data_IF_804150281551
#
_entry.id   IF_804150281551
#
_cell.length_a   1.000
_cell.length_b   1.000
_cell.length_c   1.000
_cell.angle_alpha   90.00
_cell.angle_beta   90.00
_cell.angle_gamma   90.00
#
_symmetry.space_group_name_H-M   'P 1'
#
loop_
_entity.id
_entity.type
_entity.pdbx_description
1 polymer ?
#
# COMPACT_ATOMS: atom_id res chain seq x y z
N UNK A 1 18.66 -8.28 5.15
CA UNK A 1 18.44 -9.44 5.45
C UNK A 1 16.97 -10.36 5.45
N UNK A 2 16.35 -9.64 4.23
CA UNK A 2 14.80 -10.30 4.05
C UNK A 2 14.43 -10.74 2.67
N UNK A 3 15.33 -10.75 1.65
CA UNK A 3 15.22 -11.46 0.40
C UNK A 3 15.43 -13.54 0.85
N UNK A 4 16.60 -13.80 1.10
CA UNK A 4 16.78 -14.61 1.09
C UNK A 4 15.77 -15.64 2.04
N UNK A 5 15.14 -15.18 3.55
CA UNK A 5 14.24 -15.67 4.22
C UNK A 5 12.48 -15.97 3.11
N UNK A 6 12.71 -15.18 2.50
CA UNK A 6 11.50 -15.19 1.35
C UNK A 6 11.83 -16.57 0.52
N UNK A 7 12.71 -16.45 -0.16
CA UNK A 7 13.38 -17.43 -0.83
C UNK A 7 13.44 -18.41 -0.56
N UNK A 8 14.15 -18.67 0.66
CA UNK A 8 14.84 -20.19 1.24
C UNK A 8 12.72 -20.88 1.64
N UNK A 9 12.36 -19.94 1.95
CA UNK A 9 10.65 -20.20 2.74
C UNK A 9 9.60 -20.43 1.40
N UNK A 10 9.97 -19.84 0.40
CA UNK A 10 9.65 -20.63 -1.03
C UNK A 10 9.76 -21.54 -1.29
N UNK A 11 11.45 -21.97 -1.23
CA UNK A 11 12.14 -23.37 -2.28
C UNK A 11 11.16 -24.37 -1.07
N UNK A 12 10.99 -24.19 0.21
CA UNK A 12 10.51 -25.26 1.16
C UNK A 12 9.13 -25.24 1.30
N UNK A 13 8.40 -24.47 0.76
CA UNK A 13 6.70 -24.59 0.55
C UNK A 13 6.82 -25.23 -0.72
N UNK A 14 7.51 -24.65 -1.97
CA UNK A 14 7.20 -25.41 -3.08
C UNK A 14 7.62 -26.86 -2.86
N UNK A 15 8.64 -27.38 -2.57
CA UNK A 15 8.91 -28.99 -2.16
C UNK A 15 7.76 -29.71 -1.70
N UNK A 16 7.34 -28.92 -0.10
CA UNK A 16 6.47 -29.63 0.54
C UNK A 16 5.00 -29.64 -0.19
N UNK A 17 4.47 -29.17 -1.20
CA UNK A 17 3.87 -28.79 -2.06
C UNK A 17 3.79 -29.68 -3.00
N UNK A 18 4.76 -30.11 -3.72
CA UNK A 18 5.33 -30.99 -4.77
C UNK A 18 5.11 -32.13 -4.32
N UNK A 19 5.29 -32.97 -2.83
CA UNK A 19 5.18 -34.32 -1.95
C UNK A 19 3.28 -34.26 -2.21
N UNK A 20 2.62 -33.41 -1.53
CA UNK A 20 0.94 -33.31 -1.67
C UNK A 20 0.27 -33.44 -3.21
N UNK A 21 1.42 -32.70 -4.07
CA UNK A 21 0.51 -33.06 -5.24
C UNK A 21 0.88 -34.56 -6.10
N UNK A 22 1.85 -35.22 -5.50
CA UNK A 22 1.72 -36.84 -6.21
C UNK A 22 0.57 -37.45 -5.62
N UNK A 23 0.06 -36.74 -4.79
CA UNK A 23 -1.58 -37.62 -3.77
C UNK A 23 -2.57 -37.55 -4.58
N UNK A 24 -3.01 -36.50 -5.38
CA UNK A 24 -4.42 -35.61 -5.11
C UNK A 24 -3.92 -35.03 -6.66
N UNK A 25 -4.69 -35.40 -7.56
CA UNK A 25 -4.93 -35.02 -9.05
C UNK A 25 -5.26 -33.39 -9.10
N UNK A 26 -6.66 -33.41 -8.17
CA UNK A 26 -7.71 -31.96 -8.11
C UNK A 26 -6.89 -31.03 -7.19
N UNK A 27 -6.13 -30.94 -6.56
CA UNK A 27 -5.09 -30.17 -5.47
C UNK A 27 -4.14 -29.35 -6.63
N UNK A 28 -3.39 -30.69 -7.66
CA UNK A 28 -2.65 -30.36 -8.50
C UNK A 28 -2.80 -29.31 -9.67
N UNK A 29 -3.95 -30.17 -10.14
CA UNK A 29 -4.46 -29.44 -11.39
C UNK A 29 -4.73 -27.56 -10.69
N UNK A 30 -5.47 -27.33 -9.60
CA UNK A 30 -5.50 -26.64 -9.19
C UNK A 30 -4.48 -25.84 -8.97
N UNK A 31 -3.80 -25.73 -8.15
CA UNK A 31 -2.24 -24.99 -8.19
C UNK A 31 -1.71 -24.69 -9.44
N UNK A 32 -1.70 -25.58 -10.75
CA UNK A 32 -1.49 -25.20 -12.03
C UNK A 32 -1.99 -24.36 -12.54
N UNK A 33 -3.65 -24.19 -12.35
CA UNK A 33 -4.60 -23.42 -13.12
C UNK A 33 -4.29 -21.39 -12.35
N UNK A 34 -3.42 -21.65 -10.95
CA UNK A 34 -3.85 -20.74 -10.21
C UNK A 34 -2.17 -20.12 -10.45
N UNK A 35 -1.47 -20.71 -10.44
CA UNK A 35 -0.15 -20.48 -11.13
C UNK A 35 -0.33 -20.02 -12.72
N UNK A 36 -1.12 -20.33 -13.42
CA UNK A 36 -1.42 -19.68 -14.61
C UNK A 36 -1.91 -18.22 -14.53
N UNK A 37 -2.80 -18.25 -13.92
CA UNK A 37 -3.08 -16.75 -13.32
C UNK A 37 -2.15 -15.74 -12.82
N UNK A 38 -1.42 -16.24 -11.77
CA UNK A 38 -0.42 -15.67 -11.54
C UNK A 38 0.89 -15.09 -12.51
N UNK A 39 0.77 -16.09 -12.85
CA UNK A 39 2.42 -15.90 -14.28
C UNK A 39 1.63 -14.56 -15.67
N UNK A 40 0.72 -14.51 -15.61
CA UNK A 40 -0.05 -14.00 -16.99
C UNK A 40 -0.61 -12.68 -16.57
N UNK A 41 -0.61 -12.38 -15.04
CA UNK A 41 -0.66 -10.96 -14.41
C UNK A 41 0.97 -10.51 -14.32
N UNK A 42 1.46 -11.35 -13.89
CA UNK A 42 3.53 -11.15 -13.93
C UNK A 42 3.45 -10.42 -15.31
N UNK A 43 3.13 -10.80 -16.34
CA UNK A 43 3.47 -10.33 -17.63
C UNK A 43 2.92 -9.82 -17.88
N UNK A 44 2.06 -9.09 -17.54
CA UNK A 44 1.45 -7.39 -17.59
C UNK A 44 0.16 -7.65 -18.42
N UNK A 45 -0.34 -8.87 -18.15
CA UNK A 45 -1.63 -9.44 -18.88
C UNK A 45 -3.02 -8.59 -17.74
N UNK A 46 -4.07 -7.87 -17.83
CA UNK A 46 -5.09 -7.46 -17.16
C UNK A 46 -5.51 -8.67 -16.41
N UNK A 47 -5.66 -8.42 -15.17
CA UNK A 47 -6.46 -9.30 -14.13
C UNK A 47 -7.72 -10.32 -14.94
N UNK A 48 -8.52 -9.29 -15.92
CA UNK A 48 -10.06 -9.98 -16.08
C UNK A 48 -9.06 -11.16 -17.68
N UNK A 49 -8.47 -10.37 -18.30
CA UNK A 49 -7.93 -11.18 -19.64
C UNK A 49 -7.15 -12.54 -18.88
N UNK A 50 -5.69 -11.94 -17.67
CA UNK A 50 -5.16 -13.20 -17.61
C UNK A 50 -6.56 -14.25 -16.60
N UNK A 51 -7.59 -14.30 -16.23
CA UNK A 51 -8.81 -14.88 -15.48
C UNK A 51 -9.20 -15.86 -16.71
N UNK A 52 -9.30 -14.81 -17.89
CA UNK A 52 -10.60 -15.66 -19.00
C UNK A 52 -9.28 -16.43 -19.82
N UNK A 53 -8.12 -16.27 -20.09
CA UNK A 53 -7.22 -16.38 -20.90
C UNK A 53 -7.50 -18.16 -19.48
N UNK A 54 -6.48 -18.41 -18.66
CA UNK A 54 -6.27 -19.20 -17.69
C UNK A 54 -7.71 -20.25 -18.10
N UNK A 55 -8.72 -19.39 -17.94
CA UNK A 55 -9.68 -20.58 -17.73
C UNK A 55 -10.21 -21.38 -19.02
N UNK A 56 -10.11 -20.69 -20.29
CA UNK A 56 -9.82 -21.47 -21.57
C UNK A 56 -8.54 -22.28 -21.48
N UNK A 57 -7.61 -22.22 -21.42
CA UNK A 57 -6.21 -22.82 -21.33
C UNK A 57 -6.63 -24.27 -20.23
N UNK A 58 -6.99 -23.88 -19.34
CA UNK A 58 -7.79 -24.80 -18.20
C UNK A 58 -8.52 -26.31 -18.62
N UNK A 59 -9.78 -25.29 -19.21
CA UNK A 59 -11.06 -26.17 -20.00
C UNK A 59 -10.70 -27.07 -21.05
N UNK A 60 -9.40 -26.77 -21.95
CA UNK A 60 -8.29 -27.52 -23.38
C UNK A 60 -7.54 -28.73 -22.81
N UNK A 61 -7.38 -28.18 -21.22
CA UNK A 61 -6.18 -29.18 -20.74
C UNK A 61 -6.92 -30.24 -19.82
N UNK A 62 -8.48 -30.25 -19.99
CA UNK A 62 -9.25 -31.18 -18.60
C UNK A 62 -9.22 -30.36 -17.50
N UNK A 63 -8.43 -29.75 -17.22
CA UNK A 63 -8.09 -29.94 -16.14
C UNK A 63 -8.80 -29.93 -14.53
N UNK A 64 -9.23 -30.03 -13.68
CA UNK A 64 -10.42 -30.59 -12.61
C UNK A 64 -11.16 -31.32 -13.15
N UNK A 65 -10.96 -32.32 -14.05
CA UNK A 65 -12.30 -33.59 -14.68
C UNK A 65 -13.36 -32.75 -15.30
N UNK A 66 -13.00 -31.19 -15.99
CA UNK A 66 -14.03 -30.89 -16.49
C UNK A 66 -14.66 -29.48 -15.42
N UNK A 67 -14.31 -29.74 -14.54
CA UNK A 67 -15.19 -28.79 -13.19
C UNK A 67 -14.77 -27.51 -13.77
N UNK A 68 -14.09 -26.46 -14.30
CA UNK A 68 -13.81 -25.73 -14.73
C UNK A 68 -14.75 -25.16 -16.01
N UNK A 69 -14.89 -26.25 -17.05
CA UNK A 69 -15.86 -26.33 -17.95
C UNK A 69 -17.07 -25.86 -17.73
N UNK A 70 -17.74 -26.54 -16.54
CA UNK A 70 -18.98 -26.53 -16.22
C UNK A 70 -19.37 -25.37 -15.41
N UNK A 71 -18.53 -24.90 -14.34
CA UNK A 71 -18.46 -23.64 -13.43
C UNK A 71 -17.74 -22.17 -13.62
N UNK A 72 -17.55 -21.92 -15.04
CA UNK A 72 -16.84 -20.94 -15.99
C UNK A 72 -17.34 -19.67 -15.34
N UNK A 73 -18.83 -19.39 -14.74
CA UNK A 73 -19.23 -18.30 -14.85
C UNK A 73 -19.03 -18.04 -13.29
N UNK A 74 -19.09 -18.82 -12.46
CA UNK A 74 -19.08 -18.78 -11.04
C UNK A 74 -17.28 -18.49 -10.98
N UNK A 75 -16.94 -19.54 -11.11
CA UNK A 75 -15.35 -19.33 -11.29
C UNK A 75 -14.42 -17.74 -11.61
N UNK A 76 -14.84 -17.66 -12.88
CA UNK A 76 -14.76 -16.19 -12.97
C UNK A 76 -15.18 -14.64 -11.72
N UNK A 77 -16.26 -15.22 -12.13
CA UNK A 77 -17.32 -14.17 -11.03
C UNK A 77 -16.54 -14.06 -9.78
N UNK A 78 -16.27 -15.61 -8.86
CA UNK A 78 -15.01 -15.57 -8.16
C UNK A 78 -14.12 -14.85 -8.08
N UNK A 79 -13.16 -15.64 -8.76
CA UNK A 79 -11.63 -14.72 -9.22
C UNK A 79 -11.68 -13.00 -9.51
N UNK A 80 -12.91 -12.63 -10.02
CA UNK A 80 -12.50 -11.40 -9.75
C UNK A 80 -12.83 -10.71 -8.72
N UNK A 81 -13.87 -10.90 -8.34
CA UNK A 81 -14.54 -10.18 -6.64
C UNK A 81 -13.57 -10.88 -5.77
N UNK A 82 -12.59 -11.58 -6.14
CA UNK A 82 -12.06 -11.50 -4.88
C UNK A 82 -10.73 -10.74 -4.27
N UNK A 83 -10.56 -10.54 -3.09
CA UNK A 83 -9.76 -9.39 -2.54
C UNK A 83 -8.37 -9.67 -2.05
N UNK A 84 -7.66 -8.86 -2.77
CA UNK A 84 -6.07 -8.85 -2.71
C UNK A 84 -5.77 -8.30 -1.78
N UNK A 85 -5.19 -8.94 -0.60
CA UNK A 85 -4.87 -8.45 0.74
C UNK A 85 -3.51 -7.56 0.10
N UNK A 86 -3.10 -8.37 -0.24
CA UNK A 86 -1.54 -7.57 -0.47
C UNK A 86 -1.76 -6.52 -1.78
N UNK A 87 -2.19 -5.83 -2.51
CA UNK A 87 -2.43 -4.73 -2.58
C UNK A 87 -2.77 -3.91 -1.91
N UNK A 88 -4.13 -4.54 -1.49
CA UNK A 88 -4.63 -3.43 -0.52
C UNK A 88 -3.62 -2.72 0.53
N UNK A 89 -2.78 -3.56 1.07
CA UNK A 89 -1.55 -3.68 1.74
C UNK A 89 -1.01 -2.60 1.36
N UNK A 90 -0.89 -3.04 -0.04
CA UNK A 90 0.14 -1.76 -0.88
C UNK A 90 0.00 -0.53 -0.76
N UNK A 91 -1.32 -0.32 -1.17
CA UNK A 91 -1.65 0.76 -1.33
C UNK A 91 -2.47 1.23 0.00
N UNK A 92 -2.48 1.51 1.06
CA UNK A 92 -2.43 1.54 2.72
C UNK A 92 -1.29 1.92 2.83
N UNK A 93 -0.29 1.05 2.82
CA UNK A 93 1.04 1.81 3.37
C UNK A 93 1.52 2.85 2.25
N UNK A 94 1.19 3.29 1.40
CA UNK A 94 1.89 4.00 0.25
C UNK A 94 1.19 5.62 0.89
N UNK A 95 -0.70 5.37 1.14
CA UNK A 95 -1.55 6.61 1.12
C UNK A 95 -1.01 7.14 3.02
N UNK A 96 -0.67 5.90 3.80
CA UNK A 96 -0.44 6.48 4.99
C UNK A 96 1.40 6.89 4.96
N UNK A 97 1.98 6.73 4.17
CA UNK A 97 3.72 7.83 4.11
C UNK A 97 3.18 8.71 3.47
N UNK A 98 2.60 9.25 2.25
CA UNK A 98 2.31 10.08 1.59
C UNK A 98 1.12 11.08 2.18
N UNK A 99 0.48 10.65 3.15
CA UNK A 99 -0.19 11.68 4.19
C UNK A 99 0.97 12.19 5.70
N UNK A 100 1.34 11.14 5.96
CA UNK A 100 2.55 11.43 6.81
C UNK A 100 3.59 12.31 6.49
N UNK A 101 4.33 12.30 5.26
CA UNK A 101 5.29 13.26 5.26
C UNK A 101 4.38 14.52 4.41
N UNK A 102 3.00 14.72 3.96
CA UNK A 102 2.21 15.98 3.96
C UNK A 102 1.60 16.69 5.32
N UNK A 103 2.05 15.92 6.38
CA UNK A 103 1.52 16.16 7.93
C UNK A 103 2.73 16.49 8.46
N UNK A 104 3.70 16.13 8.13
CA UNK A 104 5.04 16.23 8.62
C UNK A 104 5.79 17.52 8.40
N UNK A 105 5.43 17.96 6.97
CA UNK A 105 6.32 19.27 6.56
C UNK A 105 5.01 20.32 6.95
N UNK A 106 3.72 20.15 7.14
CA UNK A 106 2.88 21.23 7.84
C UNK A 106 3.14 21.57 8.94
N UNK A 107 3.41 20.38 10.19
CA UNK A 107 3.52 20.55 11.40
C UNK A 107 5.15 21.32 11.43
N UNK A 108 6.56 20.71 11.03
CA UNK A 108 7.33 21.40 10.04
C UNK A 108 7.52 22.77 9.83
N UNK A 109 6.98 23.67 8.95
CA UNK A 109 6.69 25.10 8.43
C UNK A 109 5.76 25.45 9.73
N UNK A 110 4.64 24.89 10.41
CA UNK A 110 4.21 25.76 11.20
C UNK A 110 5.19 26.01 12.80
N UNK A 111 6.30 24.81 12.93
CA UNK A 111 6.86 24.89 13.94
C UNK A 111 8.31 25.66 13.59
N UNK A 112 8.41 26.00 12.50
CA UNK A 112 9.34 27.16 12.07
C UNK A 112 8.88 28.35 12.45
N UNK A 113 7.21 29.06 11.62
CA UNK A 113 6.64 30.21 11.76
C UNK A 113 6.78 30.37 13.21
N UNK A 114 6.68 29.57 13.68
CA UNK A 114 6.53 29.85 15.60
C UNK A 114 7.76 30.47 16.53
N UNK A 115 8.63 29.14 16.05
CA UNK A 115 10.47 29.34 16.16
C UNK A 115 10.71 31.31 15.90
N UNK A 116 10.78 31.54 14.44
CA UNK A 116 10.35 32.65 14.37
C UNK A 116 10.17 33.82 14.50
N UNK A 117 8.98 33.62 14.78
CA UNK A 117 8.17 34.41 15.78
C UNK A 117 8.32 35.24 16.59
N UNK A 118 8.44 33.75 17.61
CA UNK A 118 9.66 34.63 18.99
C UNK A 118 11.04 35.23 18.65
N UNK A 119 11.42 34.67 17.91
CA UNK A 119 13.01 35.43 17.55
C UNK A 119 12.33 36.54 16.99
N UNK A 120 11.85 37.22 16.26
CA UNK A 120 11.42 38.31 15.46
C UNK A 120 10.59 39.61 17.10
N UNK A 121 10.08 38.50 17.97
CA UNK A 121 9.45 39.64 19.01
C UNK A 121 10.27 39.76 19.88
N UNK A 122 11.52 38.55 20.38
CA UNK A 122 12.51 39.11 21.27
C UNK A 122 13.26 40.41 20.59
N UNK A 123 13.62 40.00 19.29
CA UNK A 123 14.14 41.35 18.85
C UNK A 123 13.61 42.95 18.69
N UNK A 124 12.28 43.13 19.36
CA UNK A 124 11.41 43.96 19.23
C UNK A 124 10.84 44.45 18.05
N UNK A 125 10.41 43.20 17.09
CA UNK A 125 9.15 43.45 16.34
C UNK A 125 7.91 43.65 16.79
N UNK A 126 7.47 44.47 15.88
CA UNK A 126 5.49 44.45 16.13
C UNK A 126 4.91 43.69 16.00
N UNK A 127 4.35 43.21 16.64
CA UNK A 127 3.35 42.10 16.70
C UNK A 127 2.42 41.81 14.89
N UNK A 128 2.16 43.12 14.56
CA UNK A 128 1.54 43.00 13.19
C UNK A 128 2.86 42.44 12.07
N UNK A 129 3.92 43.46 12.22
CA UNK A 129 5.17 42.34 11.12
C UNK A 129 5.54 41.40 11.61
N UNK A 130 5.53 40.62 12.54
CA UNK A 130 5.54 39.64 12.89
C UNK A 130 4.75 38.71 12.14
N UNK A 131 3.45 38.82 12.42
CA UNK A 131 2.06 37.80 11.57
C UNK A 131 2.39 38.06 10.11
N UNK A 132 2.51 39.12 9.59
CA UNK A 132 2.85 39.43 8.19
C UNK A 132 3.77 38.58 7.46
N UNK A 133 5.28 38.60 8.11
CA UNK A 133 6.48 37.61 7.90
C UNK A 133 6.75 36.33 8.10
N UNK A 134 5.54 36.11 9.17
CA UNK A 134 5.55 34.56 9.04
C UNK A 134 4.36 33.60 9.30
N UNK A 135 3.64 34.29 8.72
CA UNK A 135 2.09 34.04 8.09
C UNK A 135 1.20 33.02 9.15
N UNK A 136 1.71 33.75 10.65
CA UNK A 136 0.70 33.11 11.68
C UNK A 136 -0.76 34.29 11.88
N UNK A 137 -1.71 33.55 12.27
CA UNK A 137 -2.84 34.42 12.98
C UNK A 137 -1.94 35.67 13.65
N UNK A 138 -3.14 36.95 13.90
CA UNK A 138 -1.91 37.76 15.09
C UNK A 138 -2.55 37.31 16.32
N UNK A 139 -3.96 36.86 16.47
CA UNK A 139 -4.06 36.33 17.90
C UNK A 139 -3.07 35.34 18.32
N UNK A 140 -2.28 34.33 17.74
CA UNK A 140 -1.64 33.75 17.81
C UNK A 140 -0.08 34.43 18.02
N UNK A 141 0.08 35.15 17.60
CA UNK A 141 1.53 36.15 17.93
C UNK A 141 1.43 37.07 18.83
N UNK A 142 0.27 37.59 19.28
CA UNK A 142 -0.41 37.93 20.76
C UNK A 142 0.15 36.96 21.35
N UNK A 143 -0.58 35.86 21.74
CA UNK A 143 -0.12 35.25 22.79
C UNK A 143 0.98 34.70 22.95
N UNK A 144 1.85 34.84 22.23
CA UNK A 144 3.29 34.29 21.94
C UNK A 144 4.36 35.22 22.41
N UNK A 145 3.69 36.69 22.37
CA UNK A 145 4.25 38.01 22.99
C UNK A 145 4.05 37.18 24.88
N UNK A 146 2.78 37.53 24.59
CA UNK A 146 2.60 37.56 26.49
C UNK A 146 3.24 36.04 26.61
N UNK A 147 3.81 35.22 26.51
CA UNK A 147 4.40 33.92 26.69
C UNK A 147 6.18 34.65 26.96
N UNK A 148 6.19 35.95 26.37
CA UNK A 148 7.61 36.46 26.59
C UNK A 148 8.02 37.25 27.97
N UNK A 149 9.03 36.68 29.10
CA UNK A 149 8.94 37.27 30.09
C UNK A 149 9.49 39.35 29.93
N UNK A 150 8.68 40.19 30.11
CA UNK A 150 9.47 41.68 29.94
C UNK A 150 10.83 41.48 30.57
N UNK A 151 11.83 42.01 29.74
CA UNK A 151 12.85 42.69 30.30
C UNK A 151 13.13 43.27 31.25
N UNK A 152 13.45 43.21 32.65
CA UNK A 152 13.36 43.91 33.76
C UNK A 152 14.90 43.86 33.62
#
# INVERSE_FOLDING_TARGET
MVIWKKNLLRGFLQNKITFLYRRCKALYDYCVFNDRIKSNIKNSMKKEEAIDEAIDWAANKNLLEGFIKEQRAEIRMNLLTEFDQEQYDRIRRREGYEEGVSDGISQGALQNAIKNAIAFLKEGDTPEKVARCTELPLEKVLELQEQIPEKA
#
